data_IF_363220624601
#
_entry.id   IF_363220624601
#
_cell.length_a   1.000
_cell.length_b   1.000
_cell.length_c   1.000
_cell.angle_alpha   90.00
_cell.angle_beta   90.00
_cell.angle_gamma   90.00
#
_symmetry.space_group_name_H-M   'P 1'
#
loop_
_entity.id
_entity.type
_entity.pdbx_description
1 polymer ?
#
# COMPACT_ATOMS: atom_id res chain seq x y z
N UNK A 1 27.24 -25.65 67.63
CA UNK A 1 27.00 -23.63 66.93
C UNK A 1 26.61 -23.61 65.98
N UNK A 2 25.48 -23.40 65.73
CA UNK A 2 24.60 -23.04 64.60
C UNK A 2 25.14 -21.78 63.61
N UNK A 3 25.07 -21.71 62.53
CA UNK A 3 24.87 -20.69 61.39
C UNK A 3 23.99 -20.41 59.97
N UNK A 4 23.35 -20.43 60.70
CA UNK A 4 22.02 -20.04 59.50
C UNK A 4 22.74 -19.21 58.51
N UNK A 5 23.01 -19.05 57.22
CA UNK A 5 22.97 -18.27 56.56
C UNK A 5 21.86 -18.08 55.44
N UNK A 6 21.37 -16.75 55.19
CA UNK A 6 20.22 -16.34 54.37
C UNK A 6 20.44 -16.93 52.62
N UNK A 7 19.22 -17.53 52.49
CA UNK A 7 19.13 -17.71 51.12
C UNK A 7 18.74 -16.21 50.23
N UNK A 8 19.97 -16.13 49.69
CA UNK A 8 19.50 -14.73 48.35
C UNK A 8 18.87 -15.30 47.46
N UNK A 9 17.62 -15.45 47.31
CA UNK A 9 16.91 -15.76 45.87
C UNK A 9 17.14 -14.19 44.86
N UNK A 10 18.14 -14.61 44.23
CA UNK A 10 18.18 -13.80 43.09
C UNK A 10 17.34 -14.44 41.75
N UNK A 11 16.13 -12.84 41.77
CA UNK A 11 15.06 -13.32 40.54
C UNK A 11 15.93 -12.42 39.68
N UNK A 12 16.88 -13.08 38.61
CA UNK A 12 17.44 -12.89 37.80
C UNK A 12 16.41 -11.64 36.77
N UNK A 13 16.44 -10.76 35.92
CA UNK A 13 15.66 -9.90 35.17
C UNK A 13 15.47 -11.11 33.73
N UNK A 14 14.38 -11.47 33.60
CA UNK A 14 14.09 -12.14 32.13
C UNK A 14 14.18 -11.06 31.32
N UNK A 15 15.18 -11.21 30.43
CA UNK A 15 15.63 -10.81 29.40
C UNK A 15 14.26 -11.31 28.21
N UNK A 16 13.08 -10.48 28.38
CA UNK A 16 12.67 -10.23 26.99
C UNK A 16 13.09 -9.86 25.88
N UNK A 17 14.02 -10.26 25.26
CA UNK A 17 13.98 -9.41 23.97
C UNK A 17 13.03 -9.49 23.18
N UNK A 18 12.09 -8.86 23.31
CA UNK A 18 11.82 -8.35 22.17
C UNK A 18 12.42 -7.84 21.10
N UNK A 19 12.73 -8.66 20.06
CA UNK A 19 13.69 -8.45 18.44
C UNK A 19 12.58 -7.25 18.36
N UNK A 20 13.50 -6.81 17.41
CA UNK A 20 12.90 -5.77 16.51
C UNK A 20 11.97 -5.84 15.66
N UNK A 21 11.01 -5.84 16.32
CA UNK A 21 9.75 -5.81 15.57
C UNK A 21 9.59 -4.25 14.87
N UNK A 22 10.28 -4.47 13.25
CA UNK A 22 10.04 -3.75 12.66
C UNK A 22 8.65 -2.96 12.61
N UNK A 23 8.44 -1.85 13.78
CA UNK A 23 7.02 -1.79 13.92
C UNK A 23 7.19 -0.37 14.68
N UNK A 24 8.55 0.81 14.34
CA UNK A 24 7.90 2.10 15.13
C UNK A 24 6.12 2.58 15.29
N UNK A 25 5.69 1.73 16.22
CA UNK A 25 4.28 1.47 16.16
C UNK A 25 4.60 3.59 16.92
N UNK A 26 5.06 4.25 16.79
CA UNK A 26 4.51 5.84 15.96
C UNK A 26 2.89 5.89 16.48
N UNK A 27 2.31 6.51 16.97
CA UNK A 27 0.79 7.37 16.24
C UNK A 27 0.64 7.12 15.32
N UNK A 28 -0.11 6.13 14.25
CA UNK A 28 -0.12 5.86 13.36
C UNK A 28 0.03 7.60 11.93
N UNK A 29 -0.03 7.41 10.90
CA UNK A 29 0.43 9.00 10.33
C UNK A 29 -1.28 9.08 9.72
N UNK A 30 -1.95 8.72 10.69
CA UNK A 30 -3.59 9.04 10.71
C UNK A 30 -4.17 9.45 9.01
N UNK A 31 -4.06 7.86 8.37
CA UNK A 31 -4.24 7.89 7.14
C UNK A 31 -5.88 7.10 7.07
N UNK A 32 -6.73 6.86 7.73
CA UNK A 32 -8.10 6.64 7.81
C UNK A 32 -8.89 8.25 8.36
N UNK A 33 -7.71 9.03 9.48
CA UNK A 33 -8.63 10.34 9.32
C UNK A 33 -8.45 11.16 8.12
N UNK A 34 -7.68 11.09 7.41
CA UNK A 34 -7.41 11.80 6.29
C UNK A 34 -7.86 11.43 5.18
N UNK A 35 -8.22 9.99 4.93
CA UNK A 35 -9.21 9.76 3.82
C UNK A 35 -10.82 9.97 4.48
N UNK A 36 -10.86 10.16 5.62
CA UNK A 36 -12.36 10.39 6.30
C UNK A 36 -12.27 11.73 6.20
N UNK A 37 -11.75 12.87 5.98
CA UNK A 37 -11.37 14.30 5.80
C UNK A 37 -11.75 14.42 4.28
N UNK A 38 -11.18 13.92 3.69
CA UNK A 38 -10.68 14.26 2.02
C UNK A 38 -11.34 13.53 1.29
N UNK A 39 -12.41 12.50 1.64
CA UNK A 39 -13.13 11.94 0.96
C UNK A 39 -14.83 12.62 1.30
N UNK A 40 -15.06 12.94 2.63
CA UNK A 40 -15.88 13.85 2.97
C UNK A 40 -16.04 15.37 2.11
N UNK A 41 -14.88 15.91 1.58
CA UNK A 41 -14.72 17.07 1.14
C UNK A 41 -15.03 16.89 -0.65
N UNK A 42 -14.81 15.66 -1.34
CA UNK A 42 -14.49 15.21 -2.30
C UNK A 42 -16.24 15.23 -3.15
N UNK A 43 -17.17 14.54 -1.69
CA UNK A 43 -18.21 14.33 -1.85
C UNK A 43 -19.43 15.45 -1.60
N UNK A 44 -18.59 16.54 -1.11
CA UNK A 44 -19.37 17.46 -0.59
C UNK A 44 -19.26 18.59 -2.44
N UNK A 45 -18.16 18.11 -2.84
CA UNK A 45 -18.36 18.58 -4.38
C UNK A 45 -19.30 18.33 -5.28
N UNK A 46 -19.98 16.68 -4.55
CA UNK A 46 -20.78 16.19 -5.77
C UNK A 46 -20.37 15.21 -6.74
N UNK A 47 -19.03 14.53 -5.99
CA UNK A 47 -18.20 13.26 -7.07
C UNK A 47 -18.72 12.11 -6.10
N UNK A 48 -18.94 11.16 -6.64
CA UNK A 48 -18.62 9.63 -6.10
C UNK A 48 -17.13 9.27 -5.69
N UNK A 49 -17.24 8.56 -4.50
CA UNK A 49 -16.11 8.03 -4.20
C UNK A 49 -15.82 6.51 -3.31
N UNK A 50 -14.88 5.82 -4.25
CA UNK A 50 -14.87 4.66 -3.84
C UNK A 50 -13.37 4.56 -2.85
N UNK A 51 -13.02 3.74 -1.45
CA UNK A 51 -12.07 3.90 -0.87
C UNK A 51 -11.65 1.90 -0.91
N UNK A 52 -10.31 1.60 -1.46
CA UNK A 52 -10.15 0.24 -1.11
C UNK A 52 -8.65 0.14 -0.17
N UNK A 53 -9.01 -0.53 0.61
CA UNK A 53 -8.07 -0.96 1.37
C UNK A 53 -7.20 -1.79 1.30
N UNK A 54 -5.99 -1.83 1.05
CA UNK A 54 -4.61 -3.15 0.41
C UNK A 54 -4.25 -3.61 1.65
N UNK A 55 -4.37 -4.58 2.37
CA UNK A 55 -3.44 -5.06 3.35
C UNK A 55 -3.34 -6.83 3.50
N UNK A 56 -1.73 -6.73 3.10
CA UNK A 56 -1.55 -8.20 2.65
C UNK A 56 -1.33 -9.22 4.12
N UNK A 57 -1.56 -8.56 5.37
CA UNK A 57 -1.36 -8.88 6.53
C UNK A 57 -2.49 -9.67 7.05
N UNK A 58 -3.97 -9.05 6.58
CA UNK A 58 -4.62 -9.73 6.83
C UNK A 58 -4.67 -10.86 6.90
N UNK A 59 -4.06 -11.62 6.12
CA UNK A 59 -3.94 -13.22 6.43
C UNK A 59 -4.22 -14.39 7.36
N UNK A 60 -3.58 -13.25 7.87
CA UNK A 60 -3.15 -14.33 9.93
C UNK A 60 -4.25 -13.47 10.41
N UNK A 61 -4.91 -12.91 10.44
CA UNK A 61 -5.78 -11.86 11.76
C UNK A 61 -7.54 -12.71 11.33
N UNK A 62 -7.50 -13.13 10.16
CA UNK A 62 -9.29 -13.45 10.04
C UNK A 62 -10.01 -12.28 9.39
N UNK A 63 -8.98 -11.40 8.63
CA UNK A 63 -9.77 -10.07 8.18
C UNK A 63 -10.68 -8.75 9.12
N UNK A 64 -9.74 -7.79 9.32
CA UNK A 64 -10.48 -6.38 9.59
C UNK A 64 -11.62 -6.06 8.85
N UNK A 65 -13.10 -6.65 8.63
CA UNK A 65 -13.66 -6.12 8.14
C UNK A 65 -14.65 -5.27 8.56
N UNK A 66 -14.29 -4.79 10.16
CA UNK A 66 -14.93 -3.68 11.02
C UNK A 66 -13.99 -2.84 11.08
N UNK A 67 -12.69 -3.10 11.44
CA UNK A 67 -12.10 -1.87 12.33
C UNK A 67 -11.86 -0.83 10.84
N UNK A 68 -12.27 -0.95 9.45
CA UNK A 68 -11.68 -0.03 8.62
C UNK A 68 -12.94 1.15 8.57
N UNK A 69 -13.92 0.45 8.59
CA UNK A 69 -15.78 1.19 8.27
C UNK A 69 -15.35 1.70 9.59
N UNK A 70 -15.53 1.09 11.48
CA UNK A 70 -15.35 2.23 12.35
C UNK A 70 -14.17 3.08 12.13
N UNK A 71 -12.98 3.07 11.65
CA UNK A 71 -12.59 4.30 11.47
C UNK A 71 -12.81 5.38 10.60
N UNK A 72 -13.47 5.32 10.00
CA UNK A 72 -14.26 6.09 8.84
C UNK A 72 -16.37 6.53 8.80
N UNK A 73 -16.67 6.40 10.12
CA UNK A 73 -17.79 6.63 9.83
C UNK A 73 -18.60 7.60 9.37
N UNK A 74 -17.99 8.54 9.51
CA UNK A 74 -18.90 9.44 8.43
C UNK A 74 -18.87 8.98 7.52
N UNK A 75 -17.87 8.65 6.82
CA UNK A 75 -17.49 8.71 5.19
C UNK A 75 -18.41 7.18 4.62
N UNK A 76 -18.51 5.94 5.51
CA UNK A 76 -19.20 5.21 5.43
C UNK A 76 -20.67 5.13 5.44
N UNK A 77 -21.03 6.13 5.93
CA UNK A 77 -22.69 6.43 6.04
C UNK A 77 -23.44 7.12 4.99
N UNK A 78 -22.64 7.79 4.55
CA UNK A 78 -22.64 8.64 2.72
C UNK A 78 -23.23 7.45 1.92
N UNK A 79 -24.00 7.83 1.15
CA UNK A 79 -24.86 6.91 -0.29
C UNK A 79 -23.88 6.65 -1.04
N UNK A 80 -22.97 8.15 -1.36
CA UNK A 80 -22.19 8.17 -2.76
C UNK A 80 -20.55 8.01 -1.84
N UNK A 81 -20.92 7.24 -1.09
CA UNK A 81 -19.51 6.44 -0.30
C UNK A 81 -19.27 5.17 -0.71
N UNK A 82 -18.22 4.09 -1.02
CA UNK A 82 -18.14 2.72 -1.19
C UNK A 82 -17.21 2.52 -0.36
N UNK A 83 -16.68 1.74 0.48
CA UNK A 83 -15.78 1.80 1.27
C UNK A 83 -16.02 0.03 1.23
N UNK A 84 -14.39 -0.89 0.47
CA UNK A 84 -14.46 -2.10 0.78
C UNK A 84 -13.07 -2.18 1.91
N UNK A 85 -13.55 -2.75 2.70
CA UNK A 85 -11.59 -3.67 3.51
C UNK A 85 -10.85 -4.88 2.47
N UNK A 86 -9.98 -4.35 2.89
CA UNK A 86 -8.92 -5.73 2.21
C UNK A 86 -9.69 -7.37 1.87
N UNK A 87 -9.58 -7.95 1.05
CA UNK A 87 -10.13 -9.50 1.29
C UNK A 87 -8.94 -10.03 1.88
N UNK A 88 -9.76 -11.19 2.66
CA UNK A 88 -8.82 -12.17 4.12
C UNK A 88 -8.39 -13.21 3.00
N UNK A 89 -7.12 -13.84 3.34
CA UNK A 89 -6.87 -15.12 3.40
C UNK A 89 -5.80 -15.32 1.90
N UNK A 90 -5.43 -13.96 1.24
CA UNK A 90 -4.47 -13.67 -0.16
C UNK A 90 -2.99 -13.68 0.02
N UNK A 91 -2.23 -14.12 -0.86
CA UNK A 91 -0.82 -13.27 -0.90
C UNK A 91 -1.20 -11.94 -2.16
N UNK A 92 0.03 -11.36 -1.65
CA UNK A 92 0.23 -9.94 -1.81
C UNK A 92 0.09 -9.64 -3.20
N UNK A 93 0.16 -10.87 -4.20
CA UNK A 93 -0.57 -10.83 -5.54
C UNK A 93 -1.67 -11.08 -5.78
N UNK A 94 -2.48 -11.61 -4.95
CA UNK A 94 -3.82 -11.74 -5.25
C UNK A 94 -4.99 -11.21 -4.90
N UNK A 95 -4.08 -10.11 -3.58
CA UNK A 95 -5.11 -9.01 -3.20
C UNK A 95 -4.76 -7.93 -3.94
N UNK A 96 -3.50 -7.58 -4.94
CA UNK A 96 -3.69 -6.98 -5.59
C UNK A 96 -4.22 -6.70 -6.97
N UNK A 97 -4.50 -7.99 -7.59
CA UNK A 97 -4.75 -8.27 -8.13
C UNK A 97 -6.65 -8.04 -8.62
N UNK A 98 -7.22 -8.59 -7.47
CA UNK A 98 -8.78 -8.22 -6.58
C UNK A 98 -9.39 -6.83 -6.63
N UNK A 99 -7.81 -5.79 -6.47
CA UNK A 99 -8.53 -4.36 -6.13
C UNK A 99 -8.10 -3.80 -7.32
N UNK A 100 -7.38 -4.31 -8.31
CA UNK A 100 -7.31 -3.70 -9.58
C UNK A 100 -8.63 -4.38 -10.46
N UNK A 101 -9.19 -5.87 -10.55
CA UNK A 101 -10.33 -5.96 -10.81
C UNK A 101 -11.85 -4.96 -10.14
N UNK A 102 -11.71 -4.52 -8.85
CA UNK A 102 -12.30 -3.65 -8.11
C UNK A 102 -12.20 -2.04 -8.30
N UNK A 103 -11.31 -1.89 -8.68
CA UNK A 103 -11.12 -0.07 -9.19
C UNK A 103 -11.85 -0.45 -10.74
N UNK A 104 -11.84 -0.99 -11.61
CA UNK A 104 -12.23 -1.36 -13.19
C UNK A 104 -13.93 -1.42 -12.81
N UNK A 105 -14.26 -2.14 -11.70
CA UNK A 105 -16.05 -2.62 -10.93
C UNK A 105 -16.55 -1.10 -10.96
N UNK A 106 -15.42 0.03 -10.34
CA UNK A 106 -15.40 1.13 -9.34
C UNK A 106 -16.10 2.04 -10.38
N UNK A 107 -15.09 2.18 -11.66
CA UNK A 107 -14.98 3.07 -12.43
C UNK A 107 -15.96 2.81 -13.60
N UNK A 108 -16.60 1.70 -13.56
CA UNK A 108 -17.67 1.16 -14.39
C UNK A 108 -18.62 1.54 -14.17
N UNK A 109 -18.99 1.47 -12.16
CA UNK A 109 -20.35 1.85 -11.95
C UNK A 109 -20.33 3.37 -11.51
N UNK A 110 -19.27 4.45 -12.13
CA UNK A 110 -19.12 5.74 -12.09
C UNK A 110 -19.16 6.27 -11.02
N UNK A 111 -18.04 5.68 -10.02
CA UNK A 111 -17.32 6.64 -9.61
C UNK A 111 -16.35 7.05 -10.14
N UNK A 112 -16.33 8.51 -9.37
CA UNK A 112 -15.21 9.66 -9.74
C UNK A 112 -14.03 9.36 -9.55
N UNK A 113 -13.91 8.91 -7.71
CA UNK A 113 -12.45 9.01 -7.28
C UNK A 113 -12.38 7.65 -6.52
N UNK A 114 -11.39 6.77 -6.86
CA UNK A 114 -10.94 5.72 -6.12
C UNK A 114 -10.21 5.96 -5.17
N UNK A 115 -9.75 5.89 -4.22
CA UNK A 115 -8.80 5.92 -3.15
C UNK A 115 -8.50 4.27 -2.43
N UNK A 116 -6.82 4.19 -3.14
CA UNK A 116 -6.41 2.54 -2.64
C UNK A 116 -5.69 3.21 -1.58
N UNK A 117 -5.87 2.53 -0.16
CA UNK A 117 -5.26 2.60 0.71
C UNK A 117 -3.91 1.57 1.33
N UNK A 118 -3.15 1.69 1.61
CA UNK A 118 -2.08 0.87 2.26
C UNK A 118 -1.77 0.87 3.04
N UNK A 119 -1.59 -0.44 4.32
CA UNK A 119 -1.23 -0.02 5.81
C UNK A 119 0.15 0.13 6.09
N UNK A 120 1.30 0.20 5.07
CA UNK A 120 2.25 0.89 5.19
C UNK A 120 3.51 -0.48 5.52
N UNK A 121 2.95 -2.04 5.28
CA UNK A 121 3.74 -2.89 5.40
C UNK A 121 4.44 -3.66 4.00
N UNK A 122 5.67 -3.37 4.06
CA UNK A 122 6.01 -4.83 2.37
C UNK A 122 5.79 -3.51 1.64
N UNK A 123 5.57 -4.46 0.52
CA UNK A 123 5.55 -3.85 -1.17
C UNK A 123 4.67 -3.75 -1.79
N UNK A 124 3.32 -3.56 -0.78
CA UNK A 124 2.43 -2.70 -1.16
C UNK A 124 1.71 -1.83 -1.72
N UNK A 125 2.63 -1.05 -1.15
CA UNK A 125 3.15 0.41 -1.75
C UNK A 125 3.76 0.61 -3.01
N UNK A 126 4.72 -0.21 -3.06
CA UNK A 126 5.08 -0.11 -4.94
C UNK A 126 4.02 -0.86 -6.32
N UNK A 127 3.06 -1.51 -5.64
CA UNK A 127 1.97 -1.78 -6.14
C UNK A 127 1.09 -1.31 -6.39
N UNK A 128 0.51 -0.45 -5.49
CA UNK A 128 -0.91 0.48 -5.45
C UNK A 128 -0.06 1.54 -6.25
N UNK A 129 1.15 2.09 -6.35
CA UNK A 129 1.64 3.12 -7.14
C UNK A 129 1.52 2.80 -8.45
N UNK A 130 2.05 1.03 -8.84
CA UNK A 130 1.71 1.24 -10.22
C UNK A 130 0.47 0.84 -11.12
N UNK A 131 -0.41 0.91 -9.76
CA UNK A 131 -2.28 0.64 -10.14
C UNK A 131 -2.87 1.91 -10.54
N UNK A 132 -2.37 3.02 -9.77
CA UNK A 132 -3.20 3.99 -9.17
C UNK A 132 -2.09 5.26 -10.80
N UNK A 133 -3.52 6.01 -10.46
CA UNK A 133 -2.79 7.44 -11.66
C UNK A 133 -1.63 8.32 -10.85
N UNK A 134 -2.01 8.39 -9.44
CA UNK A 134 -1.37 9.26 -8.51
C UNK A 134 -1.35 8.34 -6.92
N UNK A 135 0.32 9.01 -6.91
CA UNK A 135 0.48 8.25 -5.44
C UNK A 135 0.65 8.93 -4.35
N UNK A 136 0.26 9.42 -3.60
CA UNK A 136 -0.22 10.17 -2.29
C UNK A 136 0.78 9.76 -1.31
N UNK A 137 1.64 9.89 -1.06
CA UNK A 137 2.54 9.57 0.23
C UNK A 137 2.43 10.88 1.34
N UNK A 138 2.13 9.99 2.46
CA UNK A 138 1.21 10.45 3.76
C UNK A 138 1.83 10.20 5.39
N UNK A 139 3.09 11.04 5.24
CA UNK A 139 3.64 11.01 6.68
C UNK A 139 3.29 11.57 7.63
N UNK A 140 3.52 11.31 9.03
CA UNK A 140 2.78 11.87 10.16
C UNK A 140 4.12 12.96 10.79
N UNK A 141 3.50 13.68 10.97
CA UNK A 141 4.48 15.27 11.85
C UNK A 141 4.89 14.48 12.94
N UNK A 142 6.28 14.21 12.68
CA UNK A 142 7.18 13.70 14.04
C UNK A 142 7.90 12.10 13.22
N UNK A 143 7.22 11.75 12.66
CA UNK A 143 7.55 10.78 11.49
C UNK A 143 9.21 11.19 10.96
N UNK A 144 10.23 9.99 11.23
CA UNK A 144 11.77 9.71 10.83
C UNK A 144 11.73 9.97 9.45
N UNK A 145 12.09 11.07 8.52
CA UNK A 145 12.41 10.58 6.90
C UNK A 145 13.53 9.70 7.17
N UNK A 146 14.18 9.51 7.77
CA UNK A 146 15.04 8.03 7.67
C UNK A 146 14.60 6.61 7.86
N UNK A 147 13.08 6.65 8.08
CA UNK A 147 11.69 5.38 8.71
C UNK A 147 11.52 5.18 7.48
N UNK A 148 11.97 6.26 6.36
CA UNK A 148 10.92 6.20 4.96
C UNK A 148 11.74 5.94 4.02
N UNK A 149 11.69 4.52 3.15
CA UNK A 149 12.37 3.99 2.12
C UNK A 149 12.55 5.00 1.25
N UNK A 150 13.80 5.18 0.46
CA UNK A 150 14.28 6.30 -0.47
C UNK A 150 13.17 5.82 -1.67
N UNK A 151 12.91 4.96 -1.88
CA UNK A 151 12.09 4.09 -3.24
C UNK A 151 10.66 4.25 -3.11
N UNK A 152 10.35 4.26 -1.67
CA UNK A 152 8.72 5.09 -1.82
C UNK A 152 8.38 6.31 -1.85
N UNK A 153 9.72 7.59 -1.84
CA UNK A 153 9.67 8.84 -2.09
C UNK A 153 10.08 9.15 -3.69
N UNK A 154 10.86 8.24 -4.35
CA UNK A 154 10.78 8.64 -5.70
C UNK A 154 9.34 7.89 -6.82
N UNK A 155 8.57 7.43 -6.00
CA UNK A 155 7.12 7.01 -6.26
C UNK A 155 5.78 7.93 -6.15
N UNK A 156 6.22 9.18 -5.24
CA UNK A 156 5.75 9.98 -5.02
C UNK A 156 5.08 11.59 -5.93
N UNK A 157 3.81 11.44 -6.21
CA UNK A 157 3.36 12.45 -7.19
C UNK A 157 3.04 14.02 -5.98
N UNK A 158 2.75 13.30 -4.51
CA UNK A 158 2.45 14.47 -3.52
C UNK A 158 2.73 14.11 -2.44
N UNK A 159 3.83 14.57 -1.56
CA UNK A 159 4.00 14.42 -0.26
C UNK A 159 3.40 15.00 0.59
N UNK A 160 2.50 14.87 1.87
CA UNK A 160 1.64 15.41 2.67
C UNK A 160 1.80 15.06 3.83
N UNK A 161 2.55 16.37 4.43
CA UNK A 161 2.92 15.94 5.85
C UNK A 161 1.72 15.75 6.71
N UNK A 162 0.81 15.07 7.65
CA UNK A 162 0.19 15.31 8.34
C UNK A 162 -0.01 15.14 9.70
N UNK A 163 -0.74 15.40 10.71
CA UNK A 163 -0.70 15.86 12.00
C UNK A 163 0.06 17.67 12.30
N UNK A 164 -0.04 18.36 11.20
CA UNK A 164 0.49 19.61 11.30
C UNK A 164 -0.44 20.03 12.22
N UNK A 165 -0.79 20.16 13.35
CA UNK A 165 -1.63 20.77 14.52
C UNK A 165 -1.14 20.93 15.88
N UNK A 166 -1.59 21.53 16.85
CA UNK A 166 -1.30 21.64 17.90
C UNK A 166 0.73 21.73 17.94
N UNK A 167 0.78 20.74 19.22
CA UNK A 167 2.70 20.58 19.35
C UNK A 167 3.50 20.49 17.91
N UNK A 168 2.94 19.57 17.47
CA UNK A 168 3.31 18.89 16.22
C UNK A 168 3.08 19.88 14.85
N UNK A 169 2.64 21.18 15.28
CA UNK A 169 3.02 22.07 13.94
C UNK A 169 4.07 22.24 13.36
N UNK A 170 5.22 22.79 14.16
CA UNK A 170 6.52 22.90 14.08
C UNK A 170 7.34 21.49 13.48
N UNK A 171 7.40 20.54 13.97
CA UNK A 171 8.09 19.69 14.03
C UNK A 171 7.32 18.66 12.24
N UNK A 172 5.91 19.22 12.04
CA UNK A 172 5.57 18.46 10.52
C UNK A 172 6.14 19.62 9.59
N UNK A 173 6.21 21.27 10.01
CA UNK A 173 6.73 22.04 8.91
C UNK A 173 8.19 22.15 8.58
N UNK A 174 8.84 21.40 9.91
CA UNK A 174 10.43 20.52 9.86
C UNK A 174 10.72 19.53 8.78
N UNK A 175 9.89 18.22 9.21
CA UNK A 175 9.76 17.27 8.04
C UNK A 175 9.54 17.94 6.46
N UNK A 176 8.55 18.68 6.65
CA UNK A 176 8.33 18.82 5.25
C UNK A 176 9.35 19.62 4.93
N UNK A 177 10.38 20.44 5.52
CA UNK A 177 11.71 21.04 4.50
C UNK A 177 12.38 19.81 4.48
N UNK A 178 12.55 18.79 5.60
CA UNK A 178 13.51 17.55 4.84
C UNK A 178 12.82 16.87 3.41
N UNK A 179 11.75 16.98 3.96
CA UNK A 179 11.33 15.90 2.60
C UNK A 179 11.72 16.81 0.70
N UNK A 180 11.42 18.16 0.96
CA UNK A 180 11.97 18.77 0.33
C UNK A 180 13.00 18.83 -0.33
N UNK A 181 13.95 18.74 0.48
CA UNK A 181 15.57 18.68 0.59
C UNK A 181 15.80 17.40 -0.57
N UNK A 182 15.23 16.38 0.39
CA UNK A 182 15.48 15.00 -0.36
C UNK A 182 15.01 14.90 -1.97
N UNK A 183 13.62 15.22 -2.25
CA UNK A 183 13.23 15.18 -3.19
C UNK A 183 14.06 16.16 -4.45
N UNK A 184 14.97 16.82 -4.14
CA UNK A 184 16.03 17.63 -5.15
C UNK A 184 17.11 16.34 -5.65
N UNK A 185 17.07 15.24 -4.65
CA UNK A 185 18.34 15.08 -5.35
C UNK A 185 17.45 13.28 -5.69
N UNK A 186 16.54 13.34 -6.06
CA UNK A 186 15.99 12.27 -6.86
C UNK A 186 14.97 12.57 -7.72
N UNK A 187 15.32 11.73 -8.67
CA UNK A 187 14.80 12.12 -10.37
C UNK A 187 13.06 11.74 -10.42
N UNK A 188 12.76 12.80 -10.85
CA UNK A 188 11.03 12.71 -10.68
C UNK A 188 10.50 11.66 -11.66
N UNK A 189 9.38 10.79 -11.26
CA UNK A 189 8.89 10.11 -11.62
C UNK A 189 8.00 10.16 -13.07
N UNK A 190 7.51 11.73 -12.93
CA UNK A 190 6.90 11.85 -13.87
C UNK A 190 7.68 13.42 -14.59
N UNK A 191 7.78 13.38 -15.78
CA UNK A 191 8.13 14.51 -16.98
C UNK A 191 8.31 15.47 -16.01
N UNK A 192 6.60 15.93 -16.57
CA UNK A 192 5.83 17.23 -16.34
C UNK A 192 5.35 18.19 -14.94
N UNK A 193 5.83 17.11 -13.86
CA UNK A 193 5.33 17.45 -12.41
C UNK A 193 6.94 17.45 -12.00
N UNK A 194 6.47 18.59 -11.09
CA UNK A 194 7.76 18.76 -9.63
C UNK A 194 6.62 18.37 -8.66
N UNK A 195 7.26 17.57 -7.94
CA UNK A 195 6.21 16.83 -6.50
C UNK A 195 6.60 17.83 -5.56
N UNK A 196 4.74 17.91 -4.84
CA UNK A 196 5.07 19.03 -3.92
C UNK A 196 5.17 18.49 -2.92
N UNK A 197 5.45 19.33 -1.55
CA UNK A 197 5.23 18.81 -0.06
C UNK A 197 4.04 19.75 0.26
N UNK A 198 3.34 19.52 1.18
CA UNK A 198 2.48 20.26 1.49
C UNK A 198 2.17 19.52 2.97
N UNK A 199 1.85 20.59 3.84
CA UNK A 199 0.94 20.18 5.28
C UNK A 199 0.15 20.15 5.46
N UNK A 200 -0.43 19.03 6.06
CA UNK A 200 -2.08 19.11 6.83
C UNK A 200 -2.18 18.23 8.25
N UNK A 201 -3.74 19.01 8.78
CA UNK A 201 -4.09 18.62 10.00
C UNK A 201 -5.30 17.94 8.83
N UNK A 202 -5.17 16.63 9.18
CA UNK A 202 -6.46 15.62 8.62
C UNK A 202 -7.57 15.41 10.45
N UNK A 203 -7.64 15.72 11.06
CA UNK A 203 -8.42 16.13 12.79
C UNK A 203 -8.97 17.82 12.63
N UNK A 204 -8.40 18.85 12.51
CA UNK A 204 -8.79 19.72 12.04
C UNK A 204 -9.34 20.31 10.71
N UNK A 205 -9.50 19.32 9.82
CA UNK A 205 -9.97 19.42 8.43
C UNK A 205 -8.80 20.39 7.67
N UNK A 206 -7.70 20.90 7.90
CA UNK A 206 -6.75 21.97 7.92
C UNK A 206 -5.70 21.28 6.54
N UNK A 207 -5.79 22.44 5.22
CA UNK A 207 -4.94 22.04 4.22
C UNK A 207 -5.59 20.50 3.21
N UNK A 208 -6.59 20.13 3.74
CA UNK A 208 -7.48 19.24 3.03
C UNK A 208 -7.71 19.67 1.07
N UNK A 209 -8.64 20.94 1.18
CA UNK A 209 -8.76 21.55 0.16
C UNK A 209 -7.52 21.59 -0.46
N UNK A 210 -6.04 22.20 -0.06
CA UNK A 210 -5.15 22.92 -0.89
C UNK A 210 -4.64 21.25 -1.50
N UNK A 211 -4.98 20.32 -0.99
CA UNK A 211 -4.43 18.91 -1.18
C UNK A 211 -5.45 18.18 -2.63
N UNK A 212 -6.35 18.45 -2.38
CA UNK A 212 -7.67 17.94 -3.28
C UNK A 212 -7.12 18.44 -4.55
N UNK A 213 -7.24 20.46 -4.33
CA UNK A 213 -6.86 21.10 -5.65
C UNK A 213 -4.77 20.40 -6.44
N UNK A 214 -4.25 20.05 -5.40
CA UNK A 214 -2.93 19.66 -5.74
C UNK A 214 -3.03 18.40 -7.18
N UNK A 215 -4.42 17.87 -6.23
CA UNK A 215 -4.82 16.42 -7.38
C UNK A 215 -5.39 16.89 -8.33
N UNK A 216 -5.96 17.50 -8.65
CA UNK A 216 -6.69 18.13 -9.91
C UNK A 216 -6.04 18.61 -10.88
N UNK A 217 -4.64 19.61 -10.43
CA UNK A 217 -3.69 20.20 -11.05
C UNK A 217 -3.32 18.76 -11.71
N UNK A 218 -2.63 18.11 -11.30
CA UNK A 218 -1.73 16.48 -11.23
C UNK A 218 -2.72 16.00 -12.69
N UNK A 219 -4.13 15.78 -12.01
CA UNK A 219 -4.62 15.27 -13.28
C UNK A 219 -4.63 15.94 -14.85
N UNK A 220 -4.69 17.50 -14.39
CA UNK A 220 -5.04 17.98 -15.85
C UNK A 220 -3.94 18.55 -16.19
N UNK A 221 -2.71 18.64 -15.76
CA UNK A 221 -1.21 18.62 -16.45
C UNK A 221 -0.86 17.02 -16.58
N UNK A 222 -1.50 15.88 -16.72
CA UNK A 222 -1.13 14.55 -17.14
C UNK A 222 -2.15 14.34 -18.53
N UNK A 223 -3.36 14.92 -18.72
CA UNK A 223 -3.88 15.14 -19.47
C UNK A 223 -3.89 15.68 -20.63
N UNK A 224 -3.68 17.28 -20.23
CA UNK A 224 -2.35 17.98 -21.35
C UNK A 224 -1.95 17.58 -22.08
N UNK A 225 -0.79 16.60 -21.18
CA UNK A 225 0.73 15.90 -21.84
C UNK A 225 0.08 14.88 -22.05
N UNK A 226 -0.79 14.02 -22.37
CA UNK A 226 -0.98 13.08 -22.73
C UNK A 226 -0.70 11.69 -21.91
N UNK A 227 0.44 12.07 -20.76
CA UNK A 227 0.68 11.42 -19.88
C UNK A 227 -0.25 10.13 -19.10
N UNK A 228 -0.82 10.75 -18.53
CA UNK A 228 -2.16 9.96 -18.58
C UNK A 228 -2.21 8.86 -18.72
N UNK A 229 -2.80 8.91 -19.91
CA UNK A 229 -3.48 7.99 -21.11
C UNK A 229 -2.20 7.15 -21.24
N UNK A 230 -0.88 7.50 -21.49
CA UNK A 230 0.33 6.51 -21.61
C UNK A 230 0.34 5.92 -19.96
N UNK A 231 0.71 6.65 -19.12
CA UNK A 231 0.83 5.65 -18.04
C UNK A 231 -0.10 4.65 -17.99
N UNK A 232 -1.52 4.97 -17.96
CA UNK A 232 -2.74 4.41 -17.79
C UNK A 232 -2.89 2.99 -19.11
N UNK A 233 -1.79 2.80 -20.24
CA UNK A 233 -1.98 1.78 -21.01
C UNK A 233 -0.22 1.26 -20.81
N UNK A 234 0.51 1.55 -19.74
CA UNK A 234 1.81 1.19 -19.73
C UNK A 234 1.35 -0.05 -18.36
N UNK A 235 0.40 0.84 -17.77
CA UNK A 235 -0.03 0.10 -16.13
C UNK A 235 -0.71 -1.42 -16.91
N UNK A 236 -2.10 -1.28 -17.82
CA UNK A 236 -2.36 -2.36 -18.46
C UNK A 236 -1.73 -3.54 -19.04
N UNK A 237 -0.36 -3.18 -19.47
CA UNK A 237 0.46 -3.80 -20.41
C UNK A 237 0.63 -4.87 -19.12
N UNK A 238 1.46 -4.10 -18.24
CA UNK A 238 2.00 -4.23 -16.93
C UNK A 238 0.87 -5.89 -16.49
N UNK A 239 -0.17 -5.59 -16.31
CA UNK A 239 -1.38 -6.26 -15.51
C UNK A 239 -1.37 -7.16 -16.34
N UNK A 240 -1.91 -7.36 -17.86
CA UNK A 240 -1.39 -8.60 -18.63
C UNK A 240 -0.41 -9.50 -18.90
N UNK A 241 0.32 -9.23 -18.31
CA UNK A 241 1.53 -9.96 -18.37
C UNK A 241 1.88 -10.66 -17.03
N UNK A 242 1.45 -9.60 -15.53
CA UNK A 242 1.26 -9.82 -14.33
C UNK A 242 0.27 -11.66 -14.65
N UNK A 243 -0.83 -11.23 -14.92
CA UNK A 243 -2.12 -11.68 -15.26
C UNK A 243 -1.79 -12.95 -15.55
N UNK A 244 -0.77 -13.23 -16.61
CA UNK A 244 -0.84 -14.30 -17.93
C UNK A 244 0.65 -15.06 -17.26
N UNK A 245 1.30 -14.48 -16.76
CA UNK A 245 2.46 -15.35 -15.72
C UNK A 245 1.76 -16.11 -14.44
N UNK A 246 0.87 -15.56 -13.57
CA UNK A 246 -0.12 -16.38 -12.83
C UNK A 246 -0.79 -16.94 -12.61
N UNK A 247 -1.64 -17.17 -13.69
CA UNK A 247 -2.29 -17.88 -14.82
C UNK A 247 -1.09 -19.41 -15.22
N UNK A 248 -0.40 -18.79 -15.95
CA UNK A 248 0.68 -20.07 -16.11
C UNK A 248 1.32 -21.00 -15.36
N UNK A 249 1.58 -20.32 -13.96
CA UNK A 249 2.13 -20.55 -12.89
C UNK A 249 0.87 -21.43 -12.01
N UNK A 250 -0.42 -21.07 -12.18
CA UNK A 250 -1.39 -21.55 -11.42
C UNK A 250 -1.81 -22.92 -12.11
N UNK A 251 -1.91 -22.83 -13.86
CA UNK A 251 -2.26 -24.16 -14.77
C UNK A 251 -1.15 -25.27 -14.58
N UNK A 252 0.32 -24.50 -14.01
CA UNK A 252 1.35 -25.33 -14.12
C UNK A 252 0.93 -26.32 -12.53
N UNK A 253 1.29 -25.49 -11.79
CA UNK A 253 1.18 -26.53 -10.09
C UNK A 253 -0.57 -27.62 -10.35
N UNK A 254 -1.25 -27.49 -11.05
CA UNK A 254 -2.42 -28.13 -10.87
C UNK A 254 -1.68 -29.44 -11.49
N UNK A 255 -0.82 -29.60 -12.09
CA UNK A 255 0.10 -30.67 -13.05
C UNK A 255 1.36 -31.10 -12.70
N UNK A 256 1.98 -30.51 -11.19
CA UNK A 256 3.10 -30.66 -10.51
C UNK A 256 3.18 -31.86 -9.73
N UNK A 257 2.26 -32.35 -8.75
CA UNK A 257 1.90 -33.16 -7.81
C UNK A 257 2.69 -34.42 -7.38
N UNK A 258 3.06 -34.90 -8.90
CA UNK A 258 4.05 -36.22 -9.24
C UNK A 258 5.53 -35.75 -9.07
N UNK A 259 5.75 -34.88 -9.99
CA UNK A 259 7.22 -34.52 -10.00
C UNK A 259 7.41 -33.83 -9.03
N UNK A 260 6.94 -32.83 -8.34
CA UNK A 260 7.55 -32.18 -6.73
C UNK A 260 7.87 -33.56 -5.87
N UNK A 261 7.00 -34.60 -5.85
CA UNK A 261 6.84 -36.12 -5.13
C UNK A 261 8.40 -36.45 -5.21
N UNK A 262 8.40 -36.62 -6.66
CA UNK A 262 10.01 -37.50 -7.13
C UNK A 262 11.21 -36.43 -6.37
N UNK A 263 11.49 -34.93 -6.75
CA UNK A 263 12.04 -33.85 -6.46
C UNK A 263 12.20 -33.95 -4.97
N UNK A 264 11.51 -34.14 -4.31
CA UNK A 264 11.23 -33.96 -2.74
C UNK A 264 12.01 -35.63 -2.49
N UNK A 265 11.96 -36.61 -3.08
CA UNK A 265 12.28 -37.81 -2.72
C UNK A 265 13.81 -38.01 -2.69
N UNK A 266 14.46 -37.17 -4.05
CA UNK A 266 15.46 -36.99 -4.14
C UNK A 266 15.85 -38.28 -5.57
N UNK A 267 14.57 -38.37 -6.08
CA UNK A 267 14.80 -39.02 -7.42
C UNK A 267 15.39 -38.71 -8.60
N UNK A 268 14.61 -36.71 -8.91
CA UNK A 268 14.63 -36.94 -9.79
C UNK A 268 15.19 -35.15 -9.73
N UNK A 269 16.26 -34.99 -10.27
CA UNK A 269 16.77 -33.76 -10.23
C UNK A 269 16.00 -31.97 -10.64
N UNK A 270 16.08 -31.10 -9.99
CA UNK A 270 15.03 -29.90 -9.78
C UNK A 270 15.38 -29.09 -11.19
N UNK A 271 16.86 -29.81 -12.23
CA UNK A 271 16.51 -29.19 -13.44
C UNK A 271 15.49 -29.34 -14.70
N UNK A 272 15.94 -31.16 -13.97
CA UNK A 272 15.28 -32.13 -14.36
C UNK A 272 13.58 -32.05 -14.99
N UNK A 273 13.18 -31.61 -13.45
CA UNK A 273 11.65 -31.45 -13.29
C UNK A 273 11.14 -30.30 -13.75
N UNK A 274 11.80 -29.57 -14.43
CA UNK A 274 11.40 -28.41 -14.40
C UNK A 274 11.62 -28.01 -16.31
N UNK A 275 12.36 -28.79 -16.97
CA UNK A 275 12.34 -29.47 -17.85
C UNK A 275 11.22 -29.91 -18.60
N UNK A 276 10.75 -31.12 -18.05
CA UNK A 276 9.94 -31.70 -17.85
C UNK A 276 8.80 -31.08 -17.69
N UNK A 277 8.34 -30.42 -16.66
CA UNK A 277 7.07 -29.32 -16.67
C UNK A 277 6.90 -28.49 -17.92
N UNK A 278 8.04 -28.00 -18.42
CA UNK A 278 8.16 -27.15 -19.77
C UNK A 278 7.71 -27.65 -21.07
N UNK A 279 8.16 -28.82 -21.00
CA UNK A 279 8.07 -29.74 -22.55
C UNK A 279 6.46 -30.21 -22.21
N UNK A 280 5.88 -30.83 -21.14
CA UNK A 280 4.61 -31.43 -20.92
C UNK A 280 3.39 -29.87 -21.10
N UNK A 281 3.92 -28.74 -20.35
CA UNK A 281 2.90 -27.42 -21.25
C UNK A 281 3.00 -26.66 -22.53
N UNK A 282 4.76 -27.08 -23.18
CA UNK A 282 4.32 -26.36 -24.28
C UNK A 282 4.46 -27.69 -25.30
N UNK A 283 4.12 -28.98 -25.04
CA UNK A 283 4.15 -30.47 -25.70
C UNK A 283 2.68 -30.51 -25.86
N UNK A 284 1.83 -29.62 -24.79
CA UNK A 284 0.06 -29.87 -24.62
C UNK A 284 -0.58 -29.52 -25.81
N UNK A 285 0.15 -28.64 -26.65
CA UNK A 285 -0.52 -27.55 -27.84
C UNK A 285 -0.42 -28.30 -29.18
N UNK A 286 -0.65 -29.46 -29.03
CA UNK A 286 -0.35 -30.01 -30.98
C UNK A 286 -1.48 -31.29 -30.27
N UNK A 287 -2.36 -30.86 -30.03
CA UNK A 287 -4.02 -31.89 -30.54
C UNK A 287 -4.63 -31.28 -31.24
#
# INVERSE_FOLDING_TARGET
AGGRGPGAGGRGPGAGGRGPGAGGRGPGAGKSTFIEALGNHILDRGQRLAVLAVDPSSVRSGGSILGDKTRMERLARRREAFIRPSPAGQTLGGVTRRTRETMLLCEAAGFDVVLVETVGVGQSETEVAEMTDMFLLLPGGGDDLQGIKRGIMELADLILVNKADGELAATANHSASDYLHALKLLHPRTRNWRVPVKTCSALEGRGIEAAWEVVERYRRTLEASGELLQRRAEQARSWMWSETAESLLAALRQRISELEREVMAGRLPATVAARQLLDLFLGGGRD
#
